data_IF_438958638277
#
_entry.id   IF_438958638277
#
_cell.length_a   1.000
_cell.length_b   1.000
_cell.length_c   1.000
_cell.angle_alpha   90.00
_cell.angle_beta   90.00
_cell.angle_gamma   90.00
#
_symmetry.space_group_name_H-M   'P 1'
#
loop_
_entity.id
_entity.type
_entity.pdbx_description
1 polymer ?
#
# COMPACT_ATOMS: atom_id res chain seq x y z
N UNK A 1 31.28 -54.93 -19.10
CA UNK A 1 31.21 -53.75 -17.84
C UNK A 1 32.31 -52.45 -18.70
N UNK A 2 33.28 -53.05 -19.39
CA UNK A 2 34.01 -51.80 -19.85
C UNK A 2 33.55 -50.83 -20.97
N UNK A 3 32.61 -51.81 -21.70
CA UNK A 3 32.01 -51.20 -22.91
C UNK A 3 30.86 -50.20 -22.11
N UNK A 4 30.01 -50.92 -21.11
CA UNK A 4 28.94 -50.50 -20.65
C UNK A 4 29.44 -49.20 -19.88
N UNK A 5 30.28 -49.06 -19.63
CA UNK A 5 30.62 -47.56 -18.85
C UNK A 5 31.35 -46.52 -19.67
N UNK A 6 32.00 -46.79 -20.58
CA UNK A 6 32.13 -46.08 -21.66
C UNK A 6 31.65 -45.08 -22.17
N UNK A 7 30.12 -46.16 -22.39
CA UNK A 7 28.76 -45.61 -23.35
C UNK A 7 27.83 -44.70 -22.31
N UNK A 8 27.94 -44.99 -20.92
CA UNK A 8 27.28 -43.75 -19.87
C UNK A 8 28.00 -42.53 -20.21
N UNK A 9 29.28 -42.86 -19.88
CA UNK A 9 30.30 -41.55 -20.05
C UNK A 9 29.89 -40.92 -20.55
N UNK A 10 29.99 -41.32 -22.18
CA UNK A 10 29.51 -40.18 -23.26
C UNK A 10 28.20 -40.00 -22.96
N UNK A 11 27.28 -40.53 -22.85
CA UNK A 11 25.75 -40.04 -22.93
C UNK A 11 25.51 -39.30 -21.67
N UNK A 12 26.30 -39.41 -20.52
CA UNK A 12 26.76 -38.70 -19.50
C UNK A 12 27.47 -36.72 -19.78
N UNK A 13 28.46 -37.33 -20.41
CA UNK A 13 28.89 -35.99 -21.24
C UNK A 13 28.18 -35.05 -22.34
N UNK A 14 27.71 -35.93 -23.44
CA UNK A 14 26.00 -35.23 -24.08
C UNK A 14 25.11 -34.20 -23.61
N UNK A 15 24.92 -35.47 -22.16
CA UNK A 15 23.63 -34.56 -21.68
C UNK A 15 23.55 -33.68 -20.59
N UNK A 16 24.92 -33.32 -20.10
CA UNK A 16 25.74 -32.18 -19.44
C UNK A 16 26.15 -30.64 -20.30
N UNK A 17 26.50 -31.33 -21.56
CA UNK A 17 27.04 -30.40 -22.38
C UNK A 17 25.35 -29.41 -22.86
N UNK A 18 24.37 -30.70 -22.94
CA UNK A 18 23.21 -30.10 -23.34
C UNK A 18 22.69 -28.89 -22.50
N UNK A 19 22.86 -29.75 -21.63
CA UNK A 19 22.18 -28.74 -20.11
C UNK A 19 23.06 -27.39 -20.26
N UNK A 20 24.52 -27.22 -20.16
CA UNK A 20 25.26 -25.46 -20.53
C UNK A 20 24.62 -25.23 -21.66
N UNK A 21 24.53 -25.66 -22.96
CA UNK A 21 23.94 -24.73 -23.92
C UNK A 21 22.69 -24.37 -23.90
N UNK A 22 21.83 -24.81 -22.24
CA UNK A 22 20.46 -24.14 -22.83
C UNK A 22 20.01 -23.66 -20.92
N UNK A 23 21.45 -24.07 -20.27
CA UNK A 23 21.55 -23.06 -18.99
C UNK A 23 21.38 -21.56 -19.34
N UNK A 24 22.36 -21.02 -20.02
CA UNK A 24 22.66 -19.77 -20.30
C UNK A 24 21.86 -19.09 -21.62
N UNK A 25 20.41 -19.17 -21.19
CA UNK A 25 19.46 -18.42 -22.51
C UNK A 25 20.05 -16.59 -21.84
N UNK A 26 20.47 -15.83 -22.46
CA UNK A 26 20.46 -14.56 -21.85
C UNK A 26 19.66 -14.15 -21.86
N UNK A 27 19.06 -13.24 -20.62
CA UNK A 27 18.04 -12.51 -20.52
C UNK A 27 17.61 -11.80 -21.98
N UNK A 28 16.50 -11.94 -22.46
CA UNK A 28 16.37 -10.60 -23.32
C UNK A 28 17.34 -9.64 -23.02
N UNK A 29 17.63 -9.35 -24.61
CA UNK A 29 18.50 -8.39 -24.87
C UNK A 29 17.74 -7.22 -24.72
N UNK A 30 17.00 -6.13 -23.83
CA UNK A 30 16.37 -5.33 -23.15
C UNK A 30 15.25 -4.43 -24.58
N UNK A 31 15.10 -5.06 -25.52
CA UNK A 31 13.58 -4.80 -26.62
C UNK A 31 13.02 -3.70 -26.12
N UNK A 32 12.92 -2.78 -25.86
CA UNK A 32 11.54 -1.99 -25.37
C UNK A 32 11.15 -2.36 -24.34
N UNK A 33 11.54 -2.89 -23.12
CA UNK A 33 11.64 -2.40 -21.52
C UNK A 33 11.18 -0.88 -21.38
N UNK A 34 10.26 -0.34 -22.47
CA UNK A 34 10.28 1.16 -21.47
C UNK A 34 10.31 1.46 -20.10
N UNK A 35 10.77 1.87 -19.58
CA UNK A 35 10.85 2.20 -17.76
C UNK A 35 9.61 2.69 -17.66
N UNK A 36 8.75 1.81 -16.69
CA UNK A 36 7.24 2.71 -16.62
C UNK A 36 7.86 3.42 -15.69
N UNK A 37 7.93 4.59 -16.12
CA UNK A 37 7.43 5.98 -14.83
C UNK A 37 6.19 5.85 -13.72
N UNK A 38 6.35 6.20 -13.03
CA UNK A 38 4.88 6.27 -12.07
C UNK A 38 4.71 7.89 -11.84
N UNK A 39 3.34 8.24 -11.54
CA UNK A 39 3.23 8.75 -10.81
C UNK A 39 2.37 8.36 -9.57
N UNK A 40 2.33 9.36 -7.95
CA UNK A 40 2.24 8.53 -7.15
C UNK A 40 1.00 10.12 -6.64
N UNK A 41 0.41 9.00 -6.08
CA UNK A 41 -1.10 10.32 -4.92
C UNK A 41 -1.48 9.78 -3.61
N UNK A 42 -1.54 10.40 -2.39
CA UNK A 42 -1.98 10.24 -1.23
C UNK A 42 -3.19 10.53 -1.15
N UNK A 43 -3.50 9.90 -0.29
CA UNK A 43 -4.88 10.46 0.97
C UNK A 43 -4.13 10.45 2.63
N UNK A 44 -4.92 10.56 3.32
CA UNK A 44 -4.80 10.14 4.85
C UNK A 44 -6.14 10.22 5.64
N UNK A 45 -6.41 9.44 6.37
CA UNK A 45 -7.10 9.58 7.54
C UNK A 45 -6.45 10.15 8.72
N UNK A 46 -7.30 11.28 9.21
CA UNK A 46 -6.83 11.26 10.66
C UNK A 46 -8.25 11.51 11.29
N UNK A 47 -7.96 10.31 12.84
CA UNK A 47 -9.09 9.57 13.11
C UNK A 47 -9.05 10.54 14.69
N UNK A 48 -9.51 11.20 15.57
CA UNK A 48 -9.45 11.95 16.81
C UNK A 48 -9.93 11.07 17.83
N UNK A 49 -9.24 10.53 19.14
CA UNK A 49 -9.21 9.98 19.71
C UNK A 49 -9.54 10.21 21.17
N UNK A 50 -10.59 11.47 21.16
CA UNK A 50 -10.40 12.90 22.16
C UNK A 50 -11.51 12.42 23.19
N UNK A 51 -12.01 12.03 24.21
CA UNK A 51 -13.19 12.19 25.33
C UNK A 51 -14.03 12.91 25.00
N UNK A 52 -15.38 12.45 25.27
CA UNK A 52 -16.93 13.38 25.41
C UNK A 52 -16.69 13.77 23.57
N UNK A 53 -16.03 13.28 22.83
CA UNK A 53 -16.45 12.94 21.12
C UNK A 53 -16.14 14.79 20.72
N UNK A 54 -15.75 15.36 21.20
CA UNK A 54 -14.48 16.41 20.84
C UNK A 54 -13.53 17.03 19.72
N UNK A 55 -13.19 15.64 19.56
CA UNK A 55 -12.65 15.46 18.23
C UNK A 55 -12.58 16.49 17.26
N UNK A 56 -11.90 15.88 16.18
CA UNK A 56 -11.90 16.72 14.70
C UNK A 56 -11.40 15.73 13.44
N UNK A 57 -12.00 14.72 13.16
CA UNK A 57 -11.81 13.90 12.32
C UNK A 57 -12.23 13.85 11.03
N UNK A 58 -11.16 13.63 10.33
CA UNK A 58 -11.24 13.98 8.51
C UNK A 58 -10.06 13.37 8.00
N UNK A 59 -10.78 13.10 6.54
CA UNK A 59 -10.18 12.38 5.12
C UNK A 59 -8.86 14.03 4.81
N UNK A 60 -7.62 13.55 4.42
CA UNK A 60 -6.93 14.68 3.98
C UNK A 60 -6.64 14.14 2.45
N UNK A 61 -6.56 15.06 1.21
CA UNK A 61 -5.97 14.88 0.05
C UNK A 61 -5.46 16.07 -0.56
N UNK A 62 -4.82 16.41 -1.65
CA UNK A 62 -3.98 17.32 -2.25
C UNK A 62 -4.86 17.29 -3.50
N UNK A 63 -5.43 18.30 -3.98
CA UNK A 63 -5.84 18.15 -5.82
C UNK A 63 -4.92 18.67 -6.64
N UNK A 64 -5.02 18.45 -7.84
CA UNK A 64 -3.96 18.39 -9.06
C UNK A 64 -3.33 19.82 -8.88
N UNK A 65 -3.60 21.12 -8.12
CA UNK A 65 -3.25 22.23 -8.21
C UNK A 65 -2.21 22.40 -6.43
N UNK A 66 -1.91 21.07 -6.07
CA UNK A 66 -1.51 21.20 -4.63
C UNK A 66 -2.14 21.64 -3.51
N UNK A 67 -3.37 21.83 -3.60
CA UNK A 67 -4.24 22.46 -2.70
C UNK A 67 -4.51 21.17 -1.82
N UNK A 68 -4.93 21.99 -0.55
CA UNK A 68 -5.97 20.95 0.71
C UNK A 68 -6.97 20.91 0.42
N UNK A 69 -7.83 19.60 0.33
CA UNK A 69 -8.96 19.02 0.36
C UNK A 69 -9.24 18.18 1.48
N UNK A 70 -10.05 18.93 2.19
CA UNK A 70 -10.36 17.82 3.39
C UNK A 70 -12.15 17.28 3.64
N UNK A 71 -12.23 16.28 3.95
CA UNK A 71 -13.81 15.59 3.94
C UNK A 71 -13.80 15.22 5.37
N UNK A 72 -14.82 15.51 5.95
CA UNK A 72 -15.19 15.52 7.63
C UNK A 72 -15.39 13.94 7.41
N UNK A 73 -14.65 13.55 8.87
CA UNK A 73 -15.25 12.39 9.50
C UNK A 73 -15.78 12.50 10.48
N UNK A 74 -16.79 11.46 10.93
CA UNK A 74 -17.20 11.02 12.67
C UNK A 74 -16.32 10.77 13.53
N UNK A 75 -17.10 11.33 14.79
CA UNK A 75 -15.65 10.68 15.76
C UNK A 75 -15.95 9.90 16.71
N UNK A 76 -14.68 9.26 17.00
CA UNK A 76 -14.87 7.56 17.58
C UNK A 76 -15.50 7.58 18.62
N UNK A 77 -15.37 9.02 19.60
CA UNK A 77 -15.65 8.45 21.08
C UNK A 77 -17.34 9.94 21.05
N UNK A 78 -17.88 9.56 22.12
CA UNK A 78 -18.99 10.29 22.72
C UNK A 78 -18.58 10.53 24.42
N UNK A 79 -19.78 10.69 24.56
CA UNK A 79 -20.11 11.05 26.25
C UNK A 79 -20.41 9.86 26.97
N UNK A 80 -21.27 9.09 25.83
CA UNK A 80 -20.91 7.48 26.58
C UNK A 80 -19.49 6.52 26.13
N UNK A 81 -18.77 6.98 25.55
CA UNK A 81 -17.90 5.95 25.27
C UNK A 81 -17.92 6.08 23.67
N UNK A 82 -17.31 4.70 22.90
CA UNK A 82 -16.95 4.58 21.65
C UNK A 82 -18.35 4.23 20.83
N UNK A 83 -18.53 5.33 19.72
CA UNK A 83 -19.70 5.06 18.95
C UNK A 83 -19.23 4.66 17.65
N UNK A 84 -19.61 3.21 17.92
CA UNK A 84 -19.55 2.18 16.46
C UNK A 84 -19.92 2.60 15.38
N UNK A 85 -21.21 3.36 15.40
CA UNK A 85 -22.04 3.79 14.16
C UNK A 85 -20.93 5.30 13.40
N UNK A 86 -20.61 5.80 14.37
CA UNK A 86 -19.78 6.30 13.44
C UNK A 86 -18.31 5.53 12.64
N UNK A 87 -17.69 4.91 13.42
CA UNK A 87 -16.62 4.31 13.14
C UNK A 87 -17.29 3.55 11.18
N UNK A 88 -18.09 2.73 11.70
CA UNK A 88 -18.76 1.84 10.53
C UNK A 88 -19.16 3.30 9.18
N UNK A 89 -19.41 4.22 9.52
CA UNK A 89 -19.52 5.32 8.75
C UNK A 89 -18.47 6.14 8.28
N UNK A 90 -17.58 6.02 9.11
CA UNK A 90 -15.66 6.24 8.54
C UNK A 90 -15.51 5.52 7.84
N UNK A 91 -15.54 3.95 8.01
CA UNK A 91 -15.31 3.43 6.88
C UNK A 91 -15.33 3.00 5.75
N UNK A 92 -17.25 3.23 5.50
CA UNK A 92 -17.80 3.85 4.23
C UNK A 92 -16.93 4.57 3.63
N UNK A 93 -16.89 5.45 4.10
CA UNK A 93 -16.37 6.96 3.32
C UNK A 93 -14.81 6.72 3.00
N UNK A 94 -14.22 5.84 3.38
CA UNK A 94 -12.99 5.75 3.83
C UNK A 94 -13.07 4.57 1.85
N UNK A 95 -13.46 3.32 2.55
CA UNK A 95 -13.36 2.22 1.27
C UNK A 95 -13.67 3.31 -0.20
N UNK A 96 -15.01 4.37 -0.19
CA UNK A 96 -15.30 5.10 -1.17
C UNK A 96 -14.06 6.19 -1.76
N UNK A 97 -13.13 6.68 -1.00
CA UNK A 97 -12.00 6.96 -1.50
C UNK A 97 -11.02 5.80 -2.20
N UNK A 98 -10.78 4.75 -1.79
CA UNK A 98 -10.23 4.07 -2.23
C UNK A 98 -10.85 3.21 -3.39
N UNK A 99 -12.15 3.40 -3.52
CA UNK A 99 -12.95 2.62 -4.67
C UNK A 99 -12.47 3.73 -5.90
N UNK A 100 -13.14 5.32 -5.26
CA UNK A 100 -12.80 6.46 -6.12
C UNK A 100 -11.36 6.79 -7.11
N UNK A 101 -9.95 6.38 -6.14
CA UNK A 101 -9.22 6.32 -6.89
C UNK A 101 -8.75 5.10 -7.70
N UNK A 102 -9.26 3.82 -7.48
CA UNK A 102 -9.04 2.66 -8.22
C UNK A 102 -9.83 2.44 -9.75
N UNK A 103 -11.27 3.72 -9.34
CA UNK A 103 -12.01 3.85 -11.16
C UNK A 103 -11.18 4.51 -11.57
N UNK A 104 -10.11 5.66 -11.29
CA UNK A 104 -9.43 6.57 -12.29
C UNK A 104 -8.18 6.01 -12.25
N UNK A 105 -8.14 4.80 -12.13
CA UNK A 105 -6.86 3.74 -12.79
C UNK A 105 -5.47 4.49 -11.60
N UNK A 106 -5.78 4.56 -10.33
CA UNK A 106 -4.76 4.74 -9.40
C UNK A 106 -4.44 2.66 -8.71
N UNK A 107 -3.48 2.36 -8.39
CA UNK A 107 -3.22 1.49 -8.10
C UNK A 107 -2.65 1.65 -6.13
N UNK A 108 -3.90 1.05 -5.32
CA UNK A 108 -3.15 1.18 -4.14
C UNK A 108 -2.06 0.42 -3.70
N UNK A 109 -0.73 1.11 -2.89
CA UNK A 109 0.55 0.74 -3.07
C UNK A 109 1.13 0.40 -1.64
N UNK A 110 0.66 1.22 -0.84
CA UNK A 110 0.74 0.72 0.64
C UNK A 110 -0.08 1.68 1.57
N UNK A 111 0.08 0.87 2.47
CA UNK A 111 -0.71 1.75 3.75
C UNK A 111 -0.04 1.92 4.78
N UNK A 112 0.17 2.85 5.37
CA UNK A 112 1.13 3.39 6.93
C UNK A 112 0.30 4.00 8.03
N UNK A 113 0.44 2.83 9.10
CA UNK A 113 -0.56 4.00 10.24
C UNK A 113 0.03 3.98 11.19
N UNK A 114 0.05 5.49 11.91
CA UNK A 114 0.83 5.80 12.80
C UNK A 114 -0.57 5.87 14.21
N UNK A 115 -0.23 5.99 15.93
CA UNK A 115 -1.11 6.79 16.70
C UNK A 115 -0.09 7.49 17.77
N UNK A 116 -0.40 8.34 18.06
CA UNK A 116 0.09 9.37 19.02
C UNK A 116 -1.30 10.05 20.45
N UNK A 117 -0.76 9.06 21.53
CA UNK A 117 -1.52 9.91 22.51
C UNK A 117 -0.79 11.05 23.06
N UNK A 118 -1.65 12.18 23.42
CA UNK A 118 -1.26 13.07 23.94
C UNK A 118 -1.52 13.04 25.56
N UNK A 119 -0.50 12.79 26.50
CA UNK A 119 -0.54 13.04 28.34
C UNK A 119 -0.58 14.37 28.70
N UNK A 120 -1.17 14.53 29.48
CA UNK A 120 -1.29 16.18 30.13
C UNK A 120 -1.41 15.40 31.66
N UNK A 121 0.28 16.09 32.17
CA UNK A 121 -0.12 15.97 33.90
C UNK A 121 -1.18 14.26 34.59
N UNK A 122 -0.41 13.08 34.07
CA UNK A 122 -0.46 12.03 34.45
C UNK A 122 -1.70 11.30 33.76
N UNK A 123 -2.68 12.24 32.85
CA UNK A 123 -4.31 11.64 32.35
C UNK A 123 -4.22 11.94 30.91
N UNK A 124 -4.71 10.76 30.15
CA UNK A 124 -5.04 11.38 28.56
C UNK A 124 -5.68 12.29 28.84
N UNK A 125 -5.37 13.18 27.67
CA UNK A 125 -5.83 14.20 27.21
C UNK A 125 -6.65 13.99 26.00
N UNK A 126 -5.93 12.96 25.10
CA UNK A 126 -6.71 12.66 24.15
C UNK A 126 -5.48 11.43 23.11
N UNK A 127 -5.60 11.43 22.04
CA UNK A 127 -4.97 10.81 20.93
C UNK A 127 -5.53 10.70 19.30
N UNK A 128 -4.37 10.96 18.52
CA UNK A 128 -4.62 10.84 17.26
C UNK A 128 -3.96 9.31 16.59
N UNK A 129 -5.16 9.06 15.47
CA UNK A 129 -4.73 8.09 14.51
C UNK A 129 -4.58 8.39 13.63
N UNK A 130 -3.80 8.03 12.66
CA UNK A 130 -3.52 8.58 11.07
C UNK A 130 -2.97 7.73 10.24
N UNK A 131 -3.63 7.08 9.41
CA UNK A 131 -4.12 6.25 8.17
C UNK A 131 -3.43 6.90 6.67
N UNK A 132 -1.80 6.21 5.98
CA UNK A 132 -1.51 6.65 4.82
C UNK A 132 -1.66 6.28 3.66
N UNK A 133 -2.41 6.20 2.68
CA UNK A 133 -2.46 5.48 1.52
C UNK A 133 -1.74 6.08 0.25
N UNK A 134 -1.28 4.91 -0.14
CA UNK A 134 0.15 6.00 -1.27
C UNK A 134 -0.78 4.75 -2.31
N UNK A 135 -1.08 5.72 -3.48
CA UNK A 135 -1.25 5.35 -4.81
C UNK A 135 -0.37 5.53 -5.93
N UNK A 136 0.08 4.27 -6.59
CA UNK A 136 0.71 4.84 -7.98
C UNK A 136 -0.07 4.45 -9.38
N UNK A 137 -0.14 5.15 -10.28
CA UNK A 137 0.10 4.94 -11.85
C UNK A 137 0.86 5.02 -12.88
N UNK A 138 1.11 4.42 -14.01
CA UNK A 138 1.83 4.73 -14.74
C UNK A 138 1.76 5.94 -15.51
N UNK A 139 2.96 6.55 -15.62
CA UNK A 139 2.60 8.25 -15.84
C UNK A 139 2.52 7.84 -17.58
N UNK A 140 1.85 8.31 -17.83
CA UNK A 140 1.54 8.67 -19.75
C UNK A 140 2.14 9.68 -20.34
#
# INVERSE_FOLDING_TARGET
MKSTLKTFSIAAGTALMVMAMFSFKPAPEDGDQKRVVYEYKQFSTIESVVPGGLGRSRILTTDDNGQLVEKDLKNFYSMVGINFGNIANNDRAIVDRLNYYSSEGWELMEVSTGSHAQTSDGSSSGGVFISRYLFRRPRH
#
